data_IF_233531017050
#
_entry.id   IF_233531017050
#
_cell.length_a   1.000
_cell.length_b   1.000
_cell.length_c   1.000
_cell.angle_alpha   90.00
_cell.angle_beta   90.00
_cell.angle_gamma   90.00
#
_symmetry.space_group_name_H-M   'P 1'
#
loop_
_entity.id
_entity.type
_entity.pdbx_description
1 polymer ?
#
# COMPACT_ATOMS: atom_id res chain seq x y z
N UNK A 1 -5.23 20.81 5.72
CA UNK A 1 -5.59 19.40 6.29
C UNK A 1 -6.55 19.14 7.50
N UNK A 2 -6.87 20.32 8.46
CA UNK A 2 -7.89 20.24 9.35
C UNK A 2 -9.32 20.55 8.95
N UNK A 3 -9.38 21.29 8.33
CA UNK A 3 -10.22 21.93 7.66
C UNK A 3 -10.99 21.45 6.85
N UNK A 4 -10.28 21.60 5.19
CA UNK A 4 -10.67 20.91 4.20
C UNK A 4 -11.01 19.60 4.27
N UNK A 5 -9.73 18.68 5.13
CA UNK A 5 -9.78 17.57 4.64
C UNK A 5 -9.78 16.58 2.94
N UNK A 6 -8.72 17.39 2.62
CA UNK A 6 -8.58 16.94 1.42
C UNK A 6 -8.45 15.20 0.70
N UNK A 7 -9.00 14.84 -0.21
CA UNK A 7 -8.64 13.53 -0.42
C UNK A 7 -7.07 13.22 -0.50
N UNK A 8 -6.89 12.06 0.14
CA UNK A 8 -5.60 11.38 0.54
C UNK A 8 -5.91 10.17 -0.74
N UNK A 9 -5.26 10.16 -1.51
CA UNK A 9 -5.15 9.02 -2.81
C UNK A 9 -3.80 7.95 -2.18
N UNK A 10 -4.22 6.79 -2.34
CA UNK A 10 -2.27 6.14 -2.23
C UNK A 10 -2.93 5.13 -3.47
N UNK A 11 -1.56 4.65 -4.07
CA UNK A 11 -1.55 3.39 -5.21
C UNK A 11 -0.01 2.92 -5.00
N UNK A 12 -0.25 1.31 -5.36
CA UNK A 12 1.02 1.18 -5.29
C UNK A 12 0.76 -0.27 -6.65
N UNK A 13 1.91 -0.50 -7.05
CA UNK A 13 2.14 -1.82 -8.14
C UNK A 13 2.83 -2.64 -7.35
N UNK A 14 2.24 -4.28 -7.59
CA UNK A 14 2.83 -5.46 -7.53
C UNK A 14 3.04 -6.39 -8.39
N UNK A 15 3.73 -7.47 -8.16
CA UNK A 15 3.89 -8.08 -9.21
C UNK A 15 5.03 -9.36 -8.71
N UNK A 16 4.65 -10.29 -8.99
CA UNK A 16 5.51 -12.36 -8.23
C UNK A 16 5.84 -12.63 -9.70
N UNK A 17 7.17 -13.48 -9.52
CA UNK A 17 7.54 -14.64 -10.69
C UNK A 17 6.54 -15.59 -11.04
N UNK A 18 6.84 -15.92 -11.97
CA UNK A 18 5.47 -17.70 -12.48
C UNK A 18 6.03 -18.21 -11.64
N UNK A 19 7.52 -18.59 -11.47
CA UNK A 19 8.14 -20.00 -11.00
C UNK A 19 8.21 -19.61 -9.41
N UNK A 20 7.40 -18.96 -8.94
CA UNK A 20 7.75 -18.73 -7.51
C UNK A 20 6.40 -18.00 -7.04
N UNK A 21 5.45 -18.60 -5.69
CA UNK A 21 4.44 -17.79 -4.94
C UNK A 21 4.80 -16.85 -4.45
N UNK A 22 4.52 -15.95 -3.78
CA UNK A 22 4.74 -14.59 -2.92
C UNK A 22 3.94 -14.14 -2.20
N UNK A 23 3.83 -13.33 -1.11
CA UNK A 23 3.24 -12.67 -0.52
C UNK A 23 3.30 -11.24 -0.56
N UNK A 24 3.02 -10.14 -0.92
CA UNK A 24 2.47 -8.85 -0.40
C UNK A 24 1.69 -8.65 0.15
N UNK A 25 2.17 -7.38 0.98
CA UNK A 25 1.55 -6.52 2.45
C UNK A 25 1.83 -5.21 1.95
N UNK A 26 0.98 -4.49 1.87
CA UNK A 26 0.56 -2.90 2.23
C UNK A 26 0.43 -2.13 3.21
N UNK A 27 0.60 -1.48 3.97
CA UNK A 27 0.38 -0.91 5.19
C UNK A 27 0.88 0.78 4.97
N UNK A 28 -0.58 1.44 5.68
CA UNK A 28 -0.49 3.24 5.07
C UNK A 28 -1.04 3.47 6.10
N UNK A 29 -0.66 4.53 7.14
CA UNK A 29 -1.21 5.18 8.11
C UNK A 29 -1.01 6.62 8.05
N UNK A 30 -2.43 7.27 8.45
CA UNK A 30 -2.42 9.04 8.60
C UNK A 30 -2.16 9.02 10.09
N UNK A 31 -1.05 9.92 10.23
CA UNK A 31 -0.37 10.24 11.61
C UNK A 31 0.02 11.47 12.00
N UNK A 32 -0.81 12.34 13.28
CA UNK A 32 -0.67 13.08 14.02
C UNK A 32 0.84 13.61 13.99
N UNK A 33 0.85 15.37 14.39
CA UNK A 33 2.29 15.62 14.58
C UNK A 33 3.08 15.20 16.12
N UNK A 34 2.78 14.45 16.50
CA UNK A 34 3.34 13.30 17.81
C UNK A 34 2.89 11.32 16.98
N UNK A 35 3.11 11.91 15.30
CA UNK A 35 3.50 10.39 15.18
C UNK A 35 2.51 9.42 15.60
N UNK A 36 1.01 9.44 15.60
CA UNK A 36 0.18 8.75 16.72
C UNK A 36 -1.12 8.54 15.33
N UNK A 37 -1.37 7.01 14.94
CA UNK A 37 -2.50 7.04 13.99
C UNK A 37 -3.51 7.92 14.28
N UNK A 38 -3.87 7.82 13.54
CA UNK A 38 -5.75 8.58 13.19
C UNK A 38 -6.18 7.91 11.97
N UNK A 39 -5.57 7.00 11.27
CA UNK A 39 -6.29 6.09 10.20
C UNK A 39 -5.10 5.25 9.61
N UNK A 40 -5.73 3.72 9.47
CA UNK A 40 -4.85 2.96 9.09
C UNK A 40 -5.49 2.42 7.82
N UNK A 41 -5.18 1.89 6.34
CA UNK A 41 -5.33 0.98 5.09
C UNK A 41 -4.41 -0.03 5.73
N UNK A 42 -4.69 -1.10 5.71
CA UNK A 42 -4.44 -2.24 5.53
C UNK A 42 -4.93 -3.61 4.86
N UNK A 43 -4.79 -3.88 3.95
CA UNK A 43 -5.34 -4.67 3.28
C UNK A 43 -4.91 -6.50 3.62
N UNK A 44 -5.52 -7.21 3.27
CA UNK A 44 -5.71 -8.81 4.04
C UNK A 44 -3.88 -8.60 2.84
N UNK A 45 -2.90 -9.76 3.30
CA UNK A 45 -1.87 -10.09 2.58
C UNK A 45 -2.52 -10.67 0.99
N UNK A 46 -2.05 -10.03 -0.14
CA UNK A 46 -2.37 -10.49 -1.40
C UNK A 46 -1.33 -11.40 -1.44
N UNK A 47 -2.31 -12.99 -2.06
CA UNK A 47 -1.10 -14.19 -1.75
C UNK A 47 -1.11 -14.51 -3.56
N UNK A 48 -0.15 -14.09 -4.10
CA UNK A 48 0.47 -14.62 -5.43
C UNK A 48 0.74 -16.23 -5.71
N UNK A 49 -0.13 -17.01 -6.28
CA UNK A 49 0.44 -18.27 -6.23
C UNK A 49 1.39 -18.55 -7.52
N UNK A 50 2.32 -20.06 -7.21
CA UNK A 50 2.93 -20.09 -8.32
C UNK A 50 2.34 -20.44 -9.80
N UNK A 51 3.16 -20.08 -10.65
CA UNK A 51 2.46 -20.39 -12.10
C UNK A 51 1.63 -19.47 -12.03
N UNK A 52 2.21 -18.07 -11.35
CA UNK A 52 0.87 -16.52 -11.78
C UNK A 52 1.24 -16.11 -13.54
N UNK A 53 0.35 -15.78 -13.33
CA UNK A 53 0.80 -14.92 -15.06
C UNK A 53 1.47 -13.67 -14.62
N UNK A 54 2.37 -13.60 -13.98
CA UNK A 54 3.28 -12.39 -13.65
C UNK A 54 2.69 -11.17 -14.10
N UNK A 55 1.92 -10.65 -13.90
CA UNK A 55 0.73 -9.50 -14.22
C UNK A 55 0.83 -8.60 -12.88
N UNK A 56 1.50 -7.44 -13.34
CA UNK A 56 1.12 -6.17 -12.70
C UNK A 56 -0.41 -6.17 -12.11
N UNK A 57 -0.36 -5.80 -10.58
CA UNK A 57 -1.87 -5.46 -9.70
C UNK A 57 -1.25 -4.27 -9.44
N UNK A 58 -2.70 -3.34 -9.72
CA UNK A 58 -2.76 -2.25 -8.82
C UNK A 58 -3.62 -2.54 -7.36
N UNK A 59 -2.75 -2.19 -6.58
CA UNK A 59 -4.02 -1.37 -4.99
C UNK A 59 -4.02 -0.02 -5.00
N UNK A 60 -4.90 0.33 -4.75
CA UNK A 60 -5.66 2.06 -4.51
C UNK A 60 -6.46 2.07 -3.00
N UNK A 61 -6.11 2.97 -2.62
CA UNK A 61 -7.01 3.42 -1.27
C UNK A 61 -6.96 4.71 -1.60
N UNK A 62 -8.39 5.37 -1.05
CA UNK A 62 -8.77 6.82 -0.80
C UNK A 62 -9.20 7.07 1.15
N UNK A 63 -7.92 7.78 1.48
CA UNK A 63 -8.74 8.53 2.66
C UNK A 63 -9.55 9.82 2.72
N UNK A 64 -10.66 9.64 3.15
CA UNK A 64 -11.88 10.66 3.01
C UNK A 64 -11.95 10.82 4.26
N UNK A 65 -12.65 12.08 4.73
CA UNK A 65 -13.69 12.41 5.79
C UNK A 65 -12.26 12.09 7.12
N UNK A 66 -11.44 11.85 7.44
CA UNK A 66 -10.25 11.85 8.26
C UNK A 66 -10.36 12.63 9.47
N UNK A 67 -10.09 12.47 10.27
CA UNK A 67 -9.80 13.23 11.59
C UNK A 67 -9.38 14.57 11.40
N UNK A 68 -9.15 15.76 12.13
CA UNK A 68 -8.11 16.71 12.00
C UNK A 68 -6.99 16.15 13.15
N UNK A 69 -5.61 16.81 12.26
CA UNK A 69 -4.39 16.54 13.32
C UNK A 69 -3.81 15.79 12.16
N UNK A 70 -3.86 15.62 10.77
CA UNK A 70 -3.31 14.72 10.03
C UNK A 70 -1.66 15.44 10.00
N UNK A 71 -0.54 15.24 9.67
CA UNK A 71 0.83 15.86 9.52
C UNK A 71 1.55 15.55 8.47
N UNK A 72 1.52 14.04 9.06
CA UNK A 72 2.37 12.95 8.25
C UNK A 72 1.69 11.44 7.42
N UNK A 73 2.00 11.10 6.60
CA UNK A 73 1.60 9.54 5.87
C UNK A 73 3.01 8.83 6.33
N UNK A 74 2.71 8.02 6.69
CA UNK A 74 3.63 6.58 6.63
C UNK A 74 3.27 5.37 5.43
N UNK A 75 4.14 5.21 5.17
CA UNK A 75 3.57 3.93 3.94
C UNK A 75 5.08 3.30 3.95
N UNK A 76 4.27 1.44 3.71
CA UNK A 76 4.87 0.69 4.10
C UNK A 76 4.70 -0.44 3.54
N UNK A 77 5.28 -1.11 2.62
CA UNK A 77 5.29 -2.50 1.54
C UNK A 77 6.11 -3.22 1.78
N UNK A 78 5.92 -4.61 1.03
CA UNK A 78 6.82 -5.31 0.76
C UNK A 78 6.38 -6.93 0.83
N UNK A 79 7.13 -8.02 1.25
CA UNK A 79 6.44 -8.93 1.32
C UNK A 79 7.91 -10.19 0.89
N UNK A 80 7.16 -11.47 1.18
CA UNK A 80 8.14 -12.66 1.68
C UNK A 80 7.92 -13.75 0.17
N UNK A 81 8.81 -14.33 -0.66
CA UNK A 81 8.06 -15.57 -1.50
C UNK A 81 8.24 -16.48 0.03
N UNK A 82 7.10 -17.52 -1.29
CA UNK A 82 6.58 -18.68 -0.35
C UNK A 82 7.69 -19.52 0.15
N UNK A 83 8.47 -19.82 -0.68
CA UNK A 83 9.53 -21.27 -0.39
C UNK A 83 10.98 -20.44 0.02
N UNK A 84 11.21 -19.44 0.55
CA UNK A 84 12.23 -18.99 1.32
C UNK A 84 13.21 -19.26 0.93
N UNK A 85 13.55 -19.32 -1.12
CA UNK A 85 14.58 -19.48 -1.41
C UNK A 85 15.56 -18.23 -1.53
N UNK A 86 16.80 -18.51 -2.05
CA UNK A 86 18.25 -18.05 -1.72
C UNK A 86 17.80 -17.15 -3.01
N UNK A 87 17.80 -16.03 -3.12
CA UNK A 87 17.65 -14.98 -4.10
C UNK A 87 16.51 -14.17 -4.13
N UNK A 88 15.89 -13.10 -5.48
CA UNK A 88 15.31 -12.35 -5.42
C UNK A 88 13.57 -12.88 -6.00
N UNK A 89 13.14 -13.79 -5.14
CA UNK A 89 12.25 -14.35 -5.53
C UNK A 89 10.70 -13.79 -4.94
N UNK A 90 10.98 -12.81 -4.30
CA UNK A 90 9.33 -12.51 -3.06
C UNK A 90 8.76 -11.36 -4.33
N UNK A 91 8.08 -10.52 -3.96
CA UNK A 91 6.72 -9.44 -4.76
C UNK A 91 8.22 -8.56 -5.18
N UNK A 92 7.69 -7.81 -6.39
CA UNK A 92 8.57 -6.89 -6.99
C UNK A 92 7.12 -5.26 -7.06
N UNK A 93 7.22 -4.61 -6.66
CA UNK A 93 6.73 -3.38 -5.98
C UNK A 93 7.41 -2.11 -7.09
N UNK A 94 6.80 -1.71 -7.38
CA UNK A 94 7.23 0.10 -8.42
C UNK A 94 5.63 0.77 -8.26
N UNK A 95 5.95 2.20 -8.51
CA UNK A 95 5.21 3.04 -9.48
C UNK A 95 3.94 3.47 -8.02
N UNK A 96 4.63 3.57 -6.94
CA UNK A 96 3.92 3.62 -5.63
C UNK A 96 3.77 5.10 -5.67
N UNK A 97 2.98 5.57 -5.20
CA UNK A 97 1.84 7.00 -5.24
C UNK A 97 1.59 7.37 -4.06
N UNK A 98 1.48 8.68 -3.77
CA UNK A 98 0.32 9.27 -2.64
C UNK A 98 0.24 10.84 -3.33
N UNK A 99 -1.13 11.62 -3.59
CA UNK A 99 -1.54 12.31 -4.18
C UNK A 99 -2.57 12.94 -2.87
N UNK A 100 -2.38 14.08 -2.91
CA UNK A 100 -4.00 14.99 -2.34
C UNK A 100 -4.19 15.71 -3.58
N UNK A 101 -5.97 15.53 -3.53
CA UNK A 101 -6.52 16.21 -4.23
C UNK A 101 -7.75 16.62 -3.59
N UNK A 102 -8.81 17.43 -4.93
CA UNK A 102 -10.05 17.61 -4.05
C UNK A 102 -11.02 16.62 -3.28
N UNK A 103 -11.85 16.87 -2.37
CA UNK A 103 -12.59 15.41 -2.30
C UNK A 103 -13.14 15.31 -3.47
N UNK A 104 -13.30 13.71 -3.57
CA UNK A 104 -14.29 13.04 -4.85
C UNK A 104 -16.12 13.07 -4.46
N UNK A 105 -16.34 13.52 -5.90
CA UNK A 105 -17.48 14.07 -5.28
C UNK A 105 -18.83 13.06 -4.85
#
# INVERSE_FOLDING_TARGET
>A
MDTTRPDIEVKDWFAARPDCGSKYQLCVQLLSSAHAPLGTFQPDPATIQQKSDAKWREVSHTFSNYPPGVRYIWFQHGGVDTHYWAGWYGPRVTNSSITIGPPLP
#
